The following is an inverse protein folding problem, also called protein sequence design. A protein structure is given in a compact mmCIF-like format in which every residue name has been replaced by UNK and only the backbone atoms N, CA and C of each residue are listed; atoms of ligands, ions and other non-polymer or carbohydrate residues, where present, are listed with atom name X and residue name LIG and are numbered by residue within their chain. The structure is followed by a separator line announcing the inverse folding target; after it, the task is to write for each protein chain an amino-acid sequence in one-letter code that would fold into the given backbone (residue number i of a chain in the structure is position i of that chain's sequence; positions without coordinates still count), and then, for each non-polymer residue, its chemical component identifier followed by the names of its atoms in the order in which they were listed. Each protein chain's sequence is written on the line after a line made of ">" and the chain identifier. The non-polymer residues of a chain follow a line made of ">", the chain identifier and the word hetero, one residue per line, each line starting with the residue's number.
data_IF_984475636475
#
_entry.id   IF_984475636475
#
_cell.length_a   1.000
_cell.length_b   1.000
_cell.length_c   1.000
_cell.angle_alpha   90.00
_cell.angle_beta   90.00
_cell.angle_gamma   90.00
#
_symmetry.space_group_name_H-M   'P 1'
#
loop_
_entity.id
_entity.type
_entity.pdbx_description
1 polymer ?
#
# COMPACT_ATOMS: atom_id res chain seq x y z
N UNK A 1 -8.32 -20.77 -2.49
CA UNK A 1 -8.74 -19.84 -3.57
C UNK A 1 -8.92 -18.36 -2.85
N UNK A 2 -8.15 -17.59 -2.99
CA UNK A 2 -7.97 -16.20 -1.72
C UNK A 2 -9.04 -15.23 -2.87
N UNK A 3 -9.68 -14.61 -2.74
CA UNK A 3 -10.89 -13.33 -3.07
C UNK A 3 -9.94 -12.13 -2.46
N UNK A 4 -9.33 -12.04 -3.56
CA UNK A 4 -8.50 -10.83 -3.05
C UNK A 4 -9.58 -9.47 -3.83
N UNK A 5 -10.69 -9.22 -3.00
CA UNK A 5 -11.57 -8.05 -3.40
C UNK A 5 -10.90 -6.88 -2.76
N UNK A 6 -11.04 -5.45 -3.82
CA UNK A 6 -11.38 -4.15 -3.15
C UNK A 6 -12.15 -4.35 -2.25
N UNK A 7 -11.70 -4.13 -1.19
CA UNK A 7 -12.79 -4.11 0.49
C UNK A 7 -12.39 -2.48 0.93
N UNK A 8 -13.90 -1.49 0.39
CA UNK A 8 -14.25 -0.47 1.09
C UNK A 8 -15.39 -0.59 2.15
N UNK A 9 -14.52 -0.70 3.66
CA UNK A 9 -15.50 -0.73 4.49
C UNK A 9 -15.99 1.17 5.29
N UNK A 10 -17.23 0.95 4.87
CA UNK A 10 -17.86 2.70 4.83
C UNK A 10 -18.11 3.14 5.54
N UNK A 11 -18.11 2.43 6.68
CA UNK A 11 -18.36 3.21 8.27
C UNK A 11 -17.89 2.08 9.43
N UNK A 12 -16.72 2.24 10.00
CA UNK A 12 -16.50 1.99 11.32
C UNK A 12 -16.89 2.82 12.95
N UNK A 13 -17.61 2.39 13.88
CA UNK A 13 -17.97 2.92 14.60
C UNK A 13 -16.92 2.11 16.18
N UNK A 14 -16.13 3.17 16.76
CA UNK A 14 -15.64 2.86 17.53
C UNK A 14 -16.13 4.04 18.94
N UNK A 15 -15.62 3.73 20.35
CA UNK A 15 -15.69 4.66 21.52
C UNK A 15 -14.40 4.73 21.83
N UNK A 16 -13.68 5.86 22.26
CA UNK A 16 -12.98 6.51 23.37
C UNK A 16 -13.31 7.20 24.27
N UNK A 17 -13.18 6.54 25.42
CA UNK A 17 -13.10 7.21 26.87
C UNK A 17 -12.13 8.50 27.12
N UNK A 18 -12.62 9.89 27.45
CA UNK A 18 -11.72 10.84 27.85
C UNK A 18 -11.82 10.67 29.19
N UNK A 19 -10.56 10.99 30.02
CA UNK A 19 -10.48 11.49 31.13
C UNK A 19 -12.01 12.44 31.99
N UNK A 20 -12.83 13.05 31.44
CA UNK A 20 -13.98 13.78 31.73
C UNK A 20 -15.20 13.26 31.67
N UNK A 21 -15.02 11.67 31.56
CA UNK A 21 -15.95 10.97 31.20
C UNK A 21 -17.31 10.80 30.12
N UNK A 22 -16.91 11.73 28.99
CA UNK A 22 -17.56 11.50 28.09
C UNK A 22 -17.02 11.15 27.23
N UNK A 23 -17.78 9.59 26.26
CA UNK A 23 -17.45 8.86 25.41
C UNK A 23 -17.62 9.40 24.39
N UNK A 24 -16.02 9.61 23.55
CA UNK A 24 -16.35 10.16 21.79
C UNK A 24 -16.06 9.17 21.20
N UNK A 25 -17.35 9.37 20.28
CA UNK A 25 -17.43 8.11 19.25
C UNK A 25 -16.72 9.01 18.33
N UNK A 26 -16.27 7.98 17.50
CA UNK A 26 -15.33 8.08 16.20
C UNK A 26 -15.94 7.28 14.82
N UNK A 27 -15.95 7.85 13.29
CA UNK A 27 -15.97 6.90 12.67
C UNK A 27 -14.95 6.91 11.55
N UNK A 28 -15.03 5.85 10.97
CA UNK A 28 -13.89 5.92 10.05
C UNK A 28 -14.04 5.42 8.49
N UNK A 29 -13.68 5.42 7.47
CA UNK A 29 -13.74 4.84 6.56
C UNK A 29 -12.59 3.75 5.95
N UNK A 30 -12.58 2.74 5.83
CA UNK A 30 -11.18 1.98 5.57
C UNK A 30 -11.49 1.83 3.94
N UNK A 31 -10.20 1.48 3.63
CA UNK A 31 -10.02 1.18 2.01
C UNK A 31 -8.64 0.54 1.79
N UNK A 32 -8.52 -0.44 0.94
CA UNK A 32 -7.58 -1.55 1.44
C UNK A 32 -7.03 -2.40 0.19
N UNK A 33 -6.27 -3.09 -0.68
CA UNK A 33 -6.24 -4.52 -1.76
C UNK A 33 -6.90 -3.55 -3.03
N UNK A 34 -6.34 -2.52 -3.51
CA UNK A 34 -6.77 -1.67 -4.83
C UNK A 34 -6.58 -2.09 -5.82
N UNK A 35 -5.34 -2.73 -5.80
CA UNK A 35 -4.73 -3.32 -6.87
C UNK A 35 -5.06 -3.10 -8.39
N UNK A 36 -5.06 -1.69 -8.58
CA UNK A 36 -5.28 -1.39 -10.04
C UNK A 36 -4.18 -1.91 -11.15
N UNK A 37 -4.78 -2.12 -12.17
CA UNK A 37 -4.56 -2.72 -13.54
C UNK A 37 -4.38 -1.30 -14.59
N UNK A 38 -2.96 -0.77 -14.66
CA UNK A 38 -3.51 0.12 -15.66
C UNK A 38 -3.48 -0.11 -16.81
N UNK A 39 -3.50 -1.57 -17.22
CA UNK A 39 -3.94 -1.92 -18.52
C UNK A 39 -4.48 -2.82 -18.98
N UNK A 40 -6.14 -2.58 -18.38
CA UNK A 40 -6.96 -3.55 -18.32
C UNK A 40 -7.87 -3.72 -19.49
N UNK A 41 -7.92 -5.19 -20.01
CA UNK A 41 -8.08 -5.87 -20.76
C UNK A 41 -9.13 -7.00 -20.71
N UNK A 42 -10.28 -7.08 -20.06
CA UNK A 42 -11.17 -8.25 -20.09
C UNK A 42 -11.47 -9.01 -21.36
N UNK A 43 -11.32 -8.73 -22.65
CA UNK A 43 -11.26 -9.69 -23.68
C UNK A 43 -10.58 -10.71 -23.69
N UNK A 44 -9.13 -10.08 -23.89
CA UNK A 44 -8.00 -10.97 -24.13
C UNK A 44 -6.76 -11.36 -23.05
N UNK A 45 -6.89 -10.29 -21.89
CA UNK A 45 -6.45 -10.64 -20.73
C UNK A 45 -5.84 -11.93 -20.13
N UNK A 46 -7.30 -12.14 -19.77
CA UNK A 46 -7.66 -13.23 -18.74
C UNK A 46 -7.12 -14.39 -19.22
N UNK A 47 -6.22 -14.60 -20.51
CA UNK A 47 -5.70 -15.71 -20.86
C UNK A 47 -4.48 -16.53 -19.77
N UNK A 48 -4.31 -15.70 -19.08
CA UNK A 48 -2.97 -15.38 -18.53
C UNK A 48 -2.83 -14.94 -16.85
N UNK A 49 -3.77 -15.74 -16.67
CA UNK A 49 -4.40 -16.22 -14.78
C UNK A 49 -4.05 -14.58 -14.48
N UNK A 50 -5.36 -14.26 -13.32
CA UNK A 50 -5.52 -13.15 -12.20
C UNK A 50 -5.29 -11.99 -12.64
N UNK A 51 -4.23 -11.55 -13.48
CA UNK A 51 -4.47 -10.41 -14.41
C UNK A 51 -4.65 -10.31 -15.33
N UNK A 52 -5.58 -8.96 -15.70
CA UNK A 52 -6.22 -9.02 -17.25
C UNK A 52 -6.20 -7.87 -17.54
N UNK A 53 -4.78 -7.32 -18.66
CA UNK A 53 -4.24 -6.83 -19.34
C UNK A 53 -4.17 -7.06 -21.03
N UNK A 54 -3.78 -5.60 -21.16
CA UNK A 54 -3.58 -6.28 -23.30
C UNK A 54 -2.28 -6.99 -22.98
N UNK A 55 -2.44 -7.52 -24.22
CA UNK A 55 -1.19 -8.57 -24.34
C UNK A 55 0.25 -7.90 -24.10
N UNK A 56 0.10 -6.96 -24.85
CA UNK A 56 1.85 -6.17 -24.91
C UNK A 56 2.28 -5.75 -23.42
N UNK A 57 1.74 -5.32 -22.69
CA UNK A 57 1.79 -4.86 -20.98
C UNK A 57 2.45 -6.50 -20.19
N UNK A 58 2.45 -8.00 -21.13
CA UNK A 58 2.67 -9.03 -20.65
C UNK A 58 4.22 -9.03 -20.91
N UNK A 59 4.45 -8.18 -22.16
CA UNK A 59 6.16 -8.36 -22.25
C UNK A 59 7.17 -7.43 -21.67
N UNK A 60 7.89 -8.16 -20.72
CA UNK A 60 8.92 -8.05 -19.86
C UNK A 60 10.34 -7.66 -20.69
N UNK A 61 10.09 -7.51 -21.79
CA UNK A 61 11.52 -6.81 -22.57
C UNK A 61 11.08 -5.34 -22.91
N UNK A 62 10.04 -5.15 -22.47
CA UNK A 62 9.43 -3.58 -22.75
C UNK A 62 8.03 -3.02 -22.33
N UNK A 63 8.92 -2.24 -21.69
CA UNK A 63 7.93 -1.74 -20.47
C UNK A 63 7.07 -0.06 -21.46
N UNK A 64 5.76 -0.95 -21.90
CA UNK A 64 5.05 -0.22 -23.06
C UNK A 64 4.70 1.12 -22.33
N UNK A 65 4.26 2.24 -23.18
CA UNK A 65 3.87 3.36 -22.60
C UNK A 65 2.09 2.97 -21.66
N UNK A 66 2.29 4.28 -20.44
CA UNK A 66 1.46 4.14 -19.76
C UNK A 66 0.34 4.95 -20.15
N UNK A 67 -0.62 4.18 -20.49
CA UNK A 67 -2.16 4.26 -20.93
C UNK A 67 -3.36 4.28 -19.84
N UNK A 68 -3.69 5.61 -19.82
CA UNK A 68 -4.77 5.31 -18.65
C UNK A 68 -6.07 4.96 -19.47
N UNK A 69 -6.54 3.59 -19.13
CA UNK A 69 -7.62 2.80 -19.70
C UNK A 69 -7.62 2.33 -21.19
N UNK A 70 -7.56 1.28 -21.46
CA UNK A 70 -8.16 0.50 -22.81
C UNK A 70 -9.85 0.64 -22.59
N UNK A 71 -10.48 0.82 -23.65
CA UNK A 71 -12.26 1.06 -23.46
C UNK A 71 -11.83 -0.88 -23.38
N UNK A 72 -12.80 -0.87 -22.23
CA UNK A 72 -13.10 -2.30 -21.96
C UNK A 72 -14.88 -2.43 -22.12
N UNK A 73 -15.40 -2.99 -23.39
CA UNK A 73 -16.64 -2.49 -23.37
C UNK A 73 -17.75 -4.16 -23.09
N UNK A 74 -17.10 -4.59 -22.42
CA UNK A 74 -17.61 -5.99 -21.57
C UNK A 74 -18.03 -6.19 -20.08
N UNK A 75 -16.92 -5.56 -19.65
CA UNK A 75 -16.76 -5.45 -18.68
C UNK A 75 -15.71 -4.10 -18.00
N UNK A 76 -16.63 -3.14 -17.97
CA UNK A 76 -15.63 -1.84 -17.99
C UNK A 76 -15.48 -1.92 -16.48
N UNK A 77 -16.31 -2.32 -15.46
CA UNK A 77 -15.71 -1.99 -13.79
C UNK A 77 -14.91 -3.22 -13.39
N UNK A 78 -14.57 -3.99 -14.74
CA UNK A 78 -13.98 -5.36 -13.80
C UNK A 78 -14.64 -6.61 -14.14
N UNK A 79 -13.76 -7.76 -13.70
CA UNK A 79 -13.95 -9.05 -13.84
C UNK A 79 -13.49 -9.82 -12.81
N UNK A 80 -14.25 -11.01 -12.31
CA UNK A 80 -13.75 -12.23 -11.45
C UNK A 80 -12.19 -12.54 -12.05
N UNK A 81 -11.23 -12.74 -10.84
CA UNK A 81 -9.92 -12.85 -11.07
C UNK A 81 -9.23 -12.52 -12.05
N UNK A 82 -9.82 -10.99 -12.00
CA UNK A 82 -8.76 -9.79 -12.74
C UNK A 82 -8.36 -8.56 -11.90
N UNK A 83 -7.29 -8.25 -11.55
CA UNK A 83 -6.74 -7.10 -10.64
C UNK A 83 -8.42 -6.15 -11.33
N UNK A 84 -8.38 -4.56 -10.33
CA UNK A 84 -9.49 -3.91 -11.67
C UNK A 84 -9.16 -3.12 -12.16
N UNK A 85 -9.97 -2.13 -13.11
CA UNK A 85 -9.16 -0.97 -13.44
C UNK A 85 -10.16 0.32 -13.01
N UNK A 86 -9.14 1.15 -13.08
CA UNK A 86 -9.37 2.71 -12.64
C UNK A 86 -10.68 2.88 -12.48
N UNK A 87 -11.38 2.38 -13.59
CA UNK A 87 -12.63 2.78 -13.70
C UNK A 87 -13.96 2.29 -12.33
N UNK A 88 -13.34 1.02 -11.82
CA UNK A 88 -13.74 0.95 -10.79
C UNK A 88 -13.35 1.74 -9.42
N UNK A 89 -12.12 2.39 -9.71
CA UNK A 89 -11.52 3.28 -8.39
C UNK A 89 -12.43 4.02 -8.10
N UNK A 90 -12.42 5.19 -9.86
CA UNK A 90 -13.51 5.87 -9.93
C UNK A 90 -15.12 5.86 -9.32
N UNK A 91 -15.32 4.73 -9.39
CA UNK A 91 -16.61 4.46 -9.24
C UNK A 91 -17.12 4.70 -7.32
N UNK A 92 -15.52 3.78 -7.06
CA UNK A 92 -15.55 3.38 -5.71
C UNK A 92 -15.54 4.76 -4.83
N UNK A 93 -14.40 5.86 -5.51
CA UNK A 93 -13.99 6.93 -4.36
C UNK A 93 -15.45 7.79 -4.99
N UNK A 94 -15.84 7.81 -5.44
CA UNK A 94 -17.39 8.64 -5.53
C UNK A 94 -18.44 8.37 -4.93
N UNK A 95 -18.48 7.20 -4.69
CA UNK A 95 -19.34 6.77 -3.96
C UNK A 95 -18.95 6.97 -2.00
N UNK A 96 -17.68 6.79 -1.88
CA UNK A 96 -17.00 6.78 -0.38
C UNK A 96 -17.04 8.63 -0.49
N UNK A 97 -16.95 9.36 -1.63
CA UNK A 97 -17.37 10.58 -1.27
C UNK A 97 -18.74 11.08 -1.00
N UNK A 98 -19.47 10.55 -1.82
CA UNK A 98 -20.76 10.59 -1.69
C UNK A 98 -21.31 10.71 -0.17
N UNK A 99 -20.78 8.99 0.25
CA UNK A 99 -21.65 8.87 1.50
C UNK A 99 -20.63 10.03 2.80
N UNK A 100 -19.42 10.18 2.68
CA UNK A 100 -18.56 10.98 3.70
C UNK A 100 -19.28 12.34 3.90
N UNK A 101 -20.44 13.35 2.53
CA UNK A 101 -20.87 13.94 3.20
C UNK A 101 -21.93 14.02 4.42
N UNK A 102 -22.67 12.96 4.32
CA UNK A 102 -23.32 12.66 5.05
C UNK A 102 -22.88 11.69 6.80
N UNK A 103 -22.39 11.02 6.49
CA UNK A 103 -21.44 10.01 7.14
C UNK A 103 -20.40 10.99 8.09
N UNK A 104 -19.81 11.90 7.36
CA UNK A 104 -18.87 12.69 8.25
C UNK A 104 -17.44 11.84 8.74
N UNK A 105 -16.87 10.33 8.16
CA UNK A 105 -15.86 10.77 8.82
C UNK A 105 -14.94 10.90 9.27
N UNK A 106 -14.75 10.62 10.74
CA UNK A 106 -13.09 11.57 11.10
C UNK A 106 -11.63 11.26 10.12
N UNK A 107 -12.10 9.89 9.95
CA UNK A 107 -10.04 10.19 8.91
C UNK A 107 -10.79 8.80 8.17
N UNK A 108 -9.92 8.57 7.17
CA UNK A 108 -9.76 7.49 6.61
C UNK A 108 -8.64 6.28 6.59
N UNK A 109 -8.81 5.36 6.95
CA UNK A 109 -7.68 4.17 6.82
C UNK A 109 -7.36 3.48 5.51
N UNK A 110 -6.05 4.05 5.04
CA UNK A 110 -6.01 3.14 3.87
C UNK A 110 -4.62 2.33 3.86
N UNK A 111 -4.64 0.89 3.54
CA UNK A 111 -4.11 -0.19 4.00
C UNK A 111 -3.19 -0.51 2.97
N UNK A 112 -3.31 0.05 1.40
CA UNK A 112 -2.27 0.22 0.88
C UNK A 112 -2.64 -1.06 -0.49
N UNK A 113 -1.62 -1.38 -0.96
CA UNK A 113 -1.43 -2.41 -1.93
C UNK A 113 -2.55 -1.38 -3.41
N UNK A 114 -2.10 -0.86 -4.02
CA UNK A 114 -2.04 0.09 -4.76
C UNK A 114 -1.93 -0.32 -6.05
N UNK A 115 -0.93 -1.32 -6.34
CA UNK A 115 -0.21 -1.80 -7.54
C UNK A 115 -0.92 -3.17 -7.72
N UNK A 116 -1.39 -3.49 -9.16
CA UNK A 116 -2.08 -4.59 -10.02
C UNK A 116 -0.93 -5.67 -9.59
N UNK A 117 -0.87 -7.19 -9.42
CA UNK A 117 -0.10 -8.10 -8.98
C UNK A 117 0.75 -8.10 -10.46
N UNK A 118 2.03 -8.62 -10.69
CA UNK A 118 2.86 -8.96 -11.72
C UNK A 118 2.54 -7.81 -12.68
N UNK A 119 3.02 -6.81 -12.42
CA UNK A 119 3.68 -5.39 -13.14
C UNK A 119 5.31 -5.45 -13.46
N UNK A 120 5.65 -6.06 -14.46
CA UNK A 120 6.75 -5.70 -15.18
C UNK A 120 7.70 -5.19 -14.62
N UNK A 121 7.41 -3.97 -14.44
CA UNK A 121 8.36 -2.17 -14.68
C UNK A 121 7.67 -1.49 -13.70
N UNK A 122 9.20 -1.14 -12.98
CA UNK A 122 9.18 -0.09 -11.78
C UNK A 122 8.32 1.34 -12.36
N UNK A 123 8.71 1.62 -13.55
CA UNK A 123 8.02 3.14 -14.26
C UNK A 123 6.47 2.79 -13.74
N UNK A 124 6.40 2.05 -14.22
CA UNK A 124 4.72 1.12 -14.34
C UNK A 124 4.07 0.95 -12.81
N UNK A 125 4.86 1.09 -11.51
CA UNK A 125 4.08 0.46 -10.60
C UNK A 125 4.38 2.03 -9.55
N UNK A 126 5.31 2.49 -9.93
CA UNK A 126 5.44 4.15 -9.56
C UNK A 126 3.79 5.05 -9.81
N UNK A 127 4.13 4.97 -11.48
CA UNK A 127 3.18 6.08 -11.91
C UNK A 127 1.66 5.41 -11.36
N UNK A 128 1.38 3.92 -11.37
CA UNK A 128 0.02 3.77 -10.70
C UNK A 128 0.10 4.12 -9.30
N UNK A 129 0.96 3.79 -8.57
CA UNK A 129 0.57 4.64 -7.55
C UNK A 129 0.59 5.63 -6.88
N UNK A 130 1.20 6.98 -7.72
CA UNK A 130 0.64 8.45 -7.60
C UNK A 130 -0.16 8.65 -8.57
N UNK A 131 -0.95 8.37 -9.26
CA UNK A 131 -2.48 8.41 -10.16
C UNK A 131 -3.67 7.77 -8.82
N UNK A 132 -3.73 6.51 -8.37
CA UNK A 132 -4.23 6.41 -7.25
C UNK A 132 -4.56 7.18 -5.95
N UNK A 133 -3.27 7.94 -5.67
CA UNK A 133 -3.12 8.59 -4.55
C UNK A 133 -3.65 9.69 -4.71
N UNK A 134 -3.18 10.72 -5.93
CA UNK A 134 -3.89 11.80 -6.28
C UNK A 134 -5.29 11.55 -6.40
N UNK A 135 -5.84 10.70 -7.68
CA UNK A 135 -7.57 10.43 -7.67
C UNK A 135 -7.72 10.24 -6.31
N UNK A 136 -7.66 9.30 -5.06
CA UNK A 136 -7.75 9.69 -3.66
C UNK A 136 -8.14 11.10 -3.06
N UNK A 137 -6.85 11.67 -3.50
CA UNK A 137 -6.74 13.26 -3.19
C UNK A 137 -7.87 13.91 -3.38
N UNK A 138 -8.22 13.88 -4.60
CA UNK A 138 -9.24 14.60 -5.55
C UNK A 138 -10.58 14.73 -4.54
N UNK A 139 -10.95 13.04 -4.86
CA UNK A 139 -12.36 13.21 -4.22
C UNK A 139 -12.59 13.31 -2.98
N UNK A 140 -11.00 12.56 -2.16
CA UNK A 140 -11.81 12.29 -0.62
C UNK A 140 -10.80 13.34 -0.11
N UNK A 141 -10.46 14.23 -0.21
CA UNK A 141 -10.04 15.19 0.97
C UNK A 141 -10.81 16.69 1.28
N UNK A 142 -11.91 16.69 0.10
CA UNK A 142 -12.85 17.64 0.45
C UNK A 142 -13.94 17.64 1.72
N UNK A 143 -13.99 16.00 1.68
CA UNK A 143 -15.37 15.58 2.53
C UNK A 143 -14.58 14.58 3.94
N UNK A 144 -13.48 14.20 3.94
CA UNK A 144 -12.35 13.60 4.89
C UNK A 144 -10.75 14.03 4.42
N UNK A 145 -10.40 14.78 5.11
CA UNK A 145 -9.04 15.49 4.61
C UNK A 145 -8.03 14.76 5.42
N UNK A 146 -8.21 13.67 6.73
CA UNK A 146 -7.59 13.13 7.45
C UNK A 146 -7.47 11.87 6.72
N UNK A 147 -6.02 11.20 6.27
CA UNK A 147 -6.15 10.12 6.60
C UNK A 147 -4.79 9.24 6.80
N UNK A 148 -5.07 8.04 6.84
CA UNK A 148 -3.63 6.95 7.39
C UNK A 148 -3.46 5.84 6.41
N UNK A 149 -2.73 6.09 5.67
CA UNK A 149 -1.81 5.06 4.72
C UNK A 149 -0.64 4.21 5.35
N UNK A 150 -1.07 2.88 5.33
CA UNK A 150 -0.10 1.89 5.53
C UNK A 150 0.79 1.74 4.00
N UNK A 151 1.69 1.12 3.88
CA UNK A 151 2.51 0.55 3.13
C UNK A 151 2.13 -1.28 2.97
N UNK A 152 1.24 -1.37 1.57
CA UNK A 152 0.96 -2.65 1.15
C UNK A 152 2.64 -3.12 0.92
N UNK A 153 2.37 -4.84 -0.01
CA UNK A 153 3.16 -5.54 -0.54
C UNK A 153 3.83 -5.15 -1.58
N UNK A 154 2.66 -5.15 -2.31
CA UNK A 154 2.56 -4.65 -3.59
C UNK A 154 3.00 -2.82 -4.04
N UNK A 155 3.02 -2.26 -2.74
CA UNK A 155 3.41 -0.52 -2.69
C UNK A 155 5.05 -0.72 -3.14
N UNK A 156 5.80 -1.84 -3.23
CA UNK A 156 7.12 -2.14 -3.14
C UNK A 156 7.41 -2.75 -4.54
N UNK A 157 8.24 -1.99 -5.29
CA UNK A 157 9.07 -2.81 -6.88
C UNK A 157 10.15 -3.67 -6.52
N UNK A 158 10.30 -4.81 -6.81
CA UNK A 158 8.62 -5.58 -6.68
C UNK A 158 8.25 -5.39 -5.94
N UNK A 159 7.30 -6.70 -6.16
CA UNK A 159 6.20 -6.99 -4.91
C UNK A 159 7.09 -7.96 -3.95
N UNK A 160 7.00 -7.56 -2.22
CA UNK A 160 7.63 -7.61 -1.29
C UNK A 160 9.27 -7.10 -0.92
N UNK A 161 9.64 -6.57 -2.56
CA UNK A 161 11.03 -5.92 -2.34
C UNK A 161 11.45 -4.27 -1.12
N UNK A 162 10.95 -4.81 0.10
CA UNK A 162 10.94 -3.76 1.18
C UNK A 162 12.70 -3.92 1.77
N UNK A 163 13.11 -2.90 2.07
CA UNK A 163 14.79 -2.61 2.45
C UNK A 163 14.04 -3.32 4.02
N UNK A 164 15.27 -4.17 4.44
CA UNK A 164 15.38 -4.40 5.69
C UNK A 164 15.77 -3.14 6.69
N UNK A 165 16.98 -1.80 5.75
CA UNK A 165 17.36 -1.15 6.44
C UNK A 165 16.44 0.38 6.20
N UNK A 166 16.47 1.48 7.09
CA UNK A 166 15.86 2.70 6.96
C UNK A 166 16.14 3.71 5.94
N UNK A 167 15.13 4.26 5.39
CA UNK A 167 15.94 5.35 4.32
C UNK A 167 16.03 5.35 2.85
N UNK A 168 15.35 3.97 2.91
CA UNK A 168 15.41 2.82 1.53
C UNK A 168 15.02 4.30 0.31
N UNK A 169 15.23 4.62 -0.93
CA UNK A 169 15.31 5.39 -1.63
C UNK A 169 13.69 5.30 -2.23
N UNK A 170 13.15 3.74 -2.50
CA UNK A 170 11.82 3.74 -2.98
C UNK A 170 10.72 4.44 -1.51
N UNK A 171 11.31 4.25 -0.13
CA UNK A 171 10.09 4.15 0.24
C UNK A 171 10.24 5.91 0.77
N UNK A 172 11.18 6.51 0.10
CA UNK A 172 11.24 8.38 0.35
C UNK A 172 10.52 8.89 -1.06
N UNK A 173 10.49 7.94 -1.98
CA UNK A 173 9.60 8.57 -2.93
C UNK A 173 8.22 7.90 -2.77
N UNK A 174 8.28 7.16 -2.00
CA UNK A 174 6.41 6.96 -2.24
C UNK A 174 6.06 8.23 -1.08
N UNK A 175 6.85 8.40 -0.02
CA UNK A 175 6.41 9.04 0.85
C UNK A 175 6.23 10.38 0.12
N UNK A 176 7.26 10.87 -0.74
CA UNK A 176 7.23 12.26 -1.28
C UNK A 176 5.63 12.76 -2.21
N UNK A 177 5.19 11.67 -2.62
CA UNK A 177 3.95 11.20 -3.19
C UNK A 177 2.89 12.00 -2.01
N UNK A 178 3.06 11.21 -1.30
CA UNK A 178 2.13 11.37 0.06
C UNK A 178 2.50 12.92 0.40
N UNK A 179 3.57 13.32 0.81
CA UNK A 179 3.81 15.18 1.15
C UNK A 179 3.09 16.13 0.17
N UNK A 180 3.59 15.45 -0.85
CA UNK A 180 3.29 16.34 -2.10
C UNK A 180 1.33 16.63 -2.40
N UNK A 181 0.74 15.50 -2.04
CA UNK A 181 -0.93 15.40 -1.65
C UNK A 181 -1.18 16.37 -0.56
N UNK A 182 -0.38 16.39 0.50
CA UNK A 182 -0.38 16.88 1.56
C UNK A 182 -1.32 15.88 2.73
N UNK A 183 -0.86 14.90 2.48
CA UNK A 183 -1.21 13.41 3.09
C UNK A 183 -0.95 13.20 3.99
N UNK A 184 0.45 13.48 4.23
CA UNK A 184 1.32 13.42 5.35
C UNK A 184 2.15 14.58 5.75
N UNK A 185 2.87 14.92 6.77
CA UNK A 185 3.21 15.94 6.98
C UNK A 185 4.42 15.87 8.36
N UNK A 186 5.33 16.78 8.69
CA UNK A 186 5.92 16.89 10.08
C UNK A 186 6.33 15.86 10.47
N UNK A 187 6.38 15.07 11.74
CA UNK A 187 6.95 13.65 12.37
C UNK A 187 6.23 12.12 11.76
N UNK A 188 5.06 12.53 10.91
CA UNK A 188 4.46 11.58 10.17
C UNK A 188 5.03 11.36 9.02
N UNK A 189 5.52 12.47 8.15
CA UNK A 189 5.92 12.26 6.94
C UNK A 189 7.41 12.19 7.25
N UNK A 190 7.88 12.30 8.08
CA UNK A 190 9.63 12.26 8.61
C UNK A 190 9.36 10.46 8.63
N UNK A 191 9.17 9.76 9.69
CA UNK A 191 9.09 8.45 10.08
C UNK A 191 8.22 7.43 9.04
N UNK A 192 7.59 8.00 8.53
CA UNK A 192 6.71 7.22 6.96
C UNK A 192 8.02 7.43 6.07
N UNK A 193 8.62 8.26 6.32
CA UNK A 193 9.82 8.27 5.08
C UNK A 193 11.22 7.46 5.15
N UNK A 194 11.12 7.37 6.37
CA UNK A 194 12.28 6.30 7.01
C UNK A 194 12.02 4.73 6.45
N UNK A 195 10.92 4.59 7.06
CA UNK A 195 10.35 2.88 7.08
C UNK A 195 9.19 2.87 7.20
N UNK A 196 8.31 3.78 6.40
CA UNK A 196 6.38 3.18 5.97
C UNK A 196 6.04 3.39 7.12
N UNK A 197 6.02 4.00 8.53
CA UNK A 197 5.48 4.14 9.87
C UNK A 197 5.65 5.02 10.85
N UNK A 198 4.33 5.42 11.41
CA UNK A 198 4.23 6.78 12.24
C UNK A 198 2.97 6.81 12.81
N UNK A 199 2.68 7.53 13.46
CA UNK A 199 1.64 7.60 14.24
C UNK A 199 1.00 9.11 14.72
N UNK A 200 -0.41 9.30 15.18
CA UNK A 200 -1.26 10.27 14.90
C UNK A 200 -2.24 10.22 15.35
N UNK A 201 -2.64 11.50 15.97
CA UNK A 201 -3.81 11.70 16.67
C UNK A 201 -5.01 12.66 15.85
N UNK A 202 -6.23 12.19 15.65
CA UNK A 202 -7.13 12.35 14.96
C UNK A 202 -8.10 13.16 15.96
N UNK A 203 -8.10 12.85 16.59
CA UNK A 203 -9.27 13.14 17.83
C UNK A 203 -8.97 13.18 19.02
N UNK A 204 -9.56 14.04 20.52
CA UNK A 204 -9.02 13.90 21.42
C UNK A 204 -9.05 12.80 22.10
N UNK A 205 -8.49 11.92 22.78
CA UNK A 205 -8.19 10.77 23.56
C UNK A 205 -8.04 9.49 22.19
N UNK A 206 -7.96 9.70 21.01
CA UNK A 206 -7.39 8.66 20.03
C UNK A 206 -6.14 8.84 19.95
N UNK A 207 -5.61 7.55 19.71
CA UNK A 207 -4.18 7.68 18.70
C UNK A 207 -4.16 6.71 17.88
N UNK A 208 -3.76 6.27 16.44
CA UNK A 208 -3.34 5.78 15.47
C UNK A 208 -2.19 5.87 15.40
N UNK A 209 -1.70 4.19 15.44
CA UNK A 209 -0.43 4.27 15.36
C UNK A 209 -0.33 2.51 13.62
N UNK A 210 0.11 3.54 12.80
CA UNK A 210 0.42 3.06 11.67
C UNK A 210 1.67 1.97 11.40
N UNK A 211 1.79 0.63 11.33
CA UNK A 211 3.01 -0.07 10.94
C UNK A 211 3.33 -0.31 9.90
N UNK A 212 4.47 -0.61 9.12
CA UNK A 212 4.75 -0.92 8.35
C UNK A 212 4.95 -2.78 8.25
N UNK A 213 4.29 -3.26 8.43
CA UNK A 213 4.05 -4.61 8.60
C UNK A 213 4.75 -6.04 7.26
N UNK A 214 5.16 -4.61 6.45
CA UNK A 214 5.33 -5.81 5.19
C UNK A 214 6.61 -6.25 5.51
N UNK A 215 7.73 -5.69 5.67
CA UNK A 215 8.89 -6.42 6.56
C UNK A 215 8.79 -7.73 7.87
N UNK A 216 7.69 -7.31 8.17
CA UNK A 216 7.70 -8.99 8.68
C UNK A 216 7.41 -10.31 8.44
N UNK A 217 6.44 -9.84 7.08
CA UNK A 217 6.44 -11.27 6.03
C UNK A 217 7.47 -12.34 5.67
N UNK A 218 7.03 -13.19 5.83
CA UNK A 218 7.94 -13.89 5.17
C UNK A 218 8.42 -14.59 3.97
N UNK A 219 7.66 -13.49 3.44
CA UNK A 219 7.62 -12.96 1.93
C UNK A 219 8.58 -11.99 1.44
N UNK A 220 9.37 -11.23 2.33
CA UNK A 220 10.14 -10.43 1.72
C UNK A 220 11.38 -10.59 0.91
N UNK A 221 11.46 -10.00 -0.27
CA UNK A 221 12.37 -10.89 -1.20
C UNK A 221 13.64 -10.63 -0.90
N UNK A 222 14.59 -11.79 -1.45
CA UNK A 222 15.74 -11.49 -1.32
C UNK A 222 16.30 -11.08 -3.15
N UNK A 223 15.89 -9.50 -3.25
CA UNK A 223 16.12 -8.47 -4.49
C UNK A 223 17.70 -9.35 -5.01
N UNK A 224 18.71 -9.29 -3.99
CA UNK A 224 19.88 -9.55 -4.54
C UNK A 224 20.11 -11.04 -5.25
N UNK A 225 20.13 -11.90 -4.21
CA UNK A 225 19.98 -13.63 -4.40
C UNK A 225 18.86 -13.89 -5.50
N UNK A 226 17.71 -13.07 -6.08
CA UNK A 226 16.58 -13.65 -6.45
C UNK A 226 17.07 -13.83 -7.99
N UNK A 227 17.19 -14.45 -8.53
CA UNK A 227 17.23 -15.07 -10.36
C UNK A 227 16.89 -13.40 -11.29
N UNK A 228 17.46 -12.64 -11.62
CA UNK A 228 16.74 -11.45 -12.76
C UNK A 228 17.86 -11.43 -14.10
N UNK A 229 17.40 -10.41 -14.90
CA UNK A 229 17.60 -10.06 -15.96
C UNK A 229 17.60 -8.49 -16.24
N UNK A 230 18.60 -7.71 -16.24
CA UNK A 230 18.33 -5.98 -16.77
C UNK A 230 17.73 -6.44 -18.00
N UNK A 231 17.03 -5.70 -18.64
CA UNK A 231 16.28 -5.32 -19.56
C UNK A 231 16.23 -3.79 -19.88
N UNK A 232 16.84 -3.32 -21.53
CA UNK A 232 16.61 -2.31 -21.48
C UNK A 232 15.27 -2.02 -22.44
N UNK A 233 15.02 -0.87 -21.78
CA UNK A 233 13.46 -0.28 -22.15
C UNK A 233 13.66 0.81 -23.16
N UNK A 234 13.28 -0.02 -24.54
CA UNK A 234 13.02 1.12 -25.22
C UNK A 234 12.13 1.90 -25.15
N UNK A 235 11.66 2.96 -24.72
CA UNK A 235 10.58 3.91 -23.93
C UNK A 235 11.35 5.16 -24.76
N UNK A 236 10.81 5.92 -26.40
CA UNK A 236 11.35 7.33 -26.25
C UNK A 236 9.78 8.06 -25.32
N UNK A 237 10.41 8.81 -24.47
CA UNK A 237 10.21 9.93 -23.79
C UNK A 237 9.02 10.63 -24.28
N UNK A 238 9.24 10.87 -25.28
CA UNK A 238 8.35 12.11 -26.01
C UNK A 238 6.61 10.68 -26.58
N UNK A 239 6.86 9.39 -26.78
CA UNK A 239 5.15 8.25 -25.98
C UNK A 239 4.51 8.53 -24.87
N UNK A 240 5.57 9.18 -23.98
CA UNK A 240 5.17 9.25 -22.16
C UNK A 240 3.95 10.34 -21.94
N UNK A 241 3.55 11.43 -23.21
CA UNK A 241 2.58 12.32 -23.44
C UNK A 241 1.49 12.77 -22.57
N UNK A 242 1.45 11.25 -21.35
CA UNK A 242 0.37 11.39 -20.57
C UNK A 242 0.75 11.50 -19.21
N UNK A 243 2.11 11.80 -18.85
CA UNK A 243 2.47 12.34 -17.59
C UNK A 243 3.48 12.80 -17.77
N UNK A 244 3.08 13.61 -16.83
CA UNK A 244 4.50 15.38 -16.73
C UNK A 244 4.40 15.49 -15.10
N UNK A 245 4.55 14.40 -14.12
CA UNK A 245 4.72 14.69 -12.91
C UNK A 245 5.99 14.80 -12.83
N UNK A 246 6.78 15.26 -11.32
CA UNK A 246 7.54 15.31 -11.02
C UNK A 246 8.93 14.56 -11.46
N UNK A 247 8.63 13.43 -11.41
CA UNK A 247 9.42 11.82 -11.68
C UNK A 247 8.85 11.48 -13.13
N UNK A 248 8.59 12.32 -13.90
CA UNK A 248 8.44 12.20 -15.22
C UNK A 248 10.02 11.53 -15.53
N UNK A 249 10.59 10.31 -16.51
CA UNK A 249 11.19 10.23 -16.96
C UNK A 249 12.03 11.19 -18.04
N UNK A 250 12.88 11.84 -17.57
CA UNK A 250 13.88 12.90 -18.31
C UNK A 250 13.52 12.49 -19.97
N UNK A 251 13.50 13.56 -20.92
CA UNK A 251 13.73 12.42 -22.17
C UNK A 251 15.43 12.41 -22.51
N UNK A 252 15.34 11.17 -22.99
CA UNK A 252 16.76 10.25 -22.93
C UNK A 252 16.82 9.35 -21.76
N UNK A 253 16.35 9.66 -20.33
CA UNK A 253 16.22 8.70 -19.45
C UNK A 253 16.12 7.50 -19.63
N UNK A 254 17.18 6.64 -19.46
CA UNK A 254 17.50 5.12 -19.24
C UNK A 254 16.24 4.49 -18.15
N UNK A 255 15.04 4.30 -19.20
CA UNK A 255 13.71 3.89 -18.41
C UNK A 255 13.80 2.12 -17.73
N UNK A 256 15.03 1.35 -18.48
CA UNK A 256 15.51 -0.12 -18.21
C UNK A 256 15.39 -0.01 -16.57
N UNK A 257 14.66 -1.38 -17.02
CA UNK A 257 14.36 -1.85 -15.16
C UNK A 257 15.07 -3.41 -15.59
N UNK A 258 15.02 -3.83 -14.01
CA UNK A 258 15.03 -5.33 -13.73
C UNK A 258 14.28 -6.02 -14.04
N UNK A 259 13.92 -7.37 -14.75
CA UNK A 259 12.95 -8.06 -14.38
C UNK A 259 13.36 -9.23 -13.74
N UNK A 260 12.05 -10.39 -13.47
CA UNK A 260 12.24 -11.77 -12.98
C UNK A 260 12.45 -12.29 -14.53
N UNK A 261 13.21 -13.22 -14.33
CA UNK A 261 13.92 -14.21 -15.71
C UNK A 261 12.61 -15.09 -15.83
N UNK A 262 11.84 -15.73 -14.62
CA UNK A 262 10.70 -16.19 -14.60
C UNK A 262 9.65 -15.82 -14.05
N UNK A 263 8.52 -15.53 -14.59
CA UNK A 263 7.51 -15.25 -13.47
C UNK A 263 6.81 -16.20 -12.62
N UNK A 264 7.47 -17.09 -12.10
CA UNK A 264 7.17 -18.55 -11.31
C UNK A 264 7.23 -18.23 -9.80
N UNK A 265 6.57 -18.19 -8.60
CA UNK A 265 6.46 -18.02 -7.86
C UNK A 265 7.89 -18.82 -6.81
N UNK A 266 7.93 -19.98 -8.00
CA UNK A 266 8.73 -20.90 -6.92
C UNK A 266 10.27 -20.71 -7.11
N UNK A 267 10.34 -19.67 -7.84
CA UNK A 267 11.93 -19.25 -8.45
C UNK A 267 11.87 -17.98 -7.45
N UNK A 268 11.45 -17.54 -7.00
CA UNK A 268 11.28 -16.21 -6.00
C UNK A 268 12.38 -16.78 -4.74
N UNK A 269 13.28 -15.87 -4.48
CA UNK A 269 14.42 -16.16 -3.34
C UNK A 269 13.87 -15.30 -2.02
N UNK A 270 13.39 -15.28 -0.73
CA UNK A 270 12.86 -14.65 0.24
C UNK A 270 14.04 -14.72 1.14
N UNK A 271 14.24 -13.43 1.75
CA UNK A 271 15.05 -13.05 2.60
C UNK A 271 14.64 -14.07 3.77
N UNK A 272 15.79 -15.44 4.22
CA UNK A 272 15.55 -16.16 5.68
C UNK A 272 15.05 -15.59 6.87
N UNK A 273 14.07 -15.61 7.61
CA UNK A 273 13.20 -15.29 8.45
C UNK A 273 14.35 -14.84 9.83
N UNK A 274 15.50 -15.97 10.17
CA UNK A 274 16.43 -16.19 11.14
C UNK A 274 17.73 -14.94 10.50
N UNK A 275 17.81 -14.82 9.16
CA UNK A 275 18.64 -13.70 9.10
C UNK A 275 18.71 -12.26 9.46
N UNK A 276 16.75 -11.63 9.75
CA UNK A 276 16.32 -10.53 9.70
C UNK A 276 17.08 -9.80 10.54
N UNK A 277 16.97 -8.30 10.72
CA UNK A 277 16.98 -7.88 11.96
C UNK A 277 15.47 -8.16 13.34
N UNK A 278 15.86 -8.39 14.79
CA UNK A 278 14.47 -8.41 15.27
C UNK A 278 13.52 -7.47 15.55
N UNK A 279 14.15 -5.98 15.47
CA UNK A 279 13.04 -4.98 15.27
C UNK A 279 13.67 -4.09 14.26
N UNK A 280 13.21 -4.76 12.42
CA UNK A 280 13.51 -3.34 11.61
C UNK A 280 13.05 -2.12 11.97
N UNK A 281 13.49 -0.97 11.45
CA UNK A 281 13.76 -0.02 11.92
C UNK A 281 13.79 0.57 13.27
N UNK A 282 13.69 -0.40 14.31
CA UNK A 282 12.93 0.19 15.18
C UNK A 282 11.62 0.44 15.73
N UNK A 283 11.17 -0.30 14.56
CA UNK A 283 9.46 0.29 14.49
C UNK A 283 8.40 -0.47 16.01
N UNK A 284 9.03 -2.00 16.78
CA UNK A 284 7.89 -2.31 17.61
C UNK A 284 8.59 -1.59 19.12
N UNK A 285 9.83 -1.16 18.79
CA UNK A 285 10.72 -0.18 20.24
C UNK A 285 10.03 1.01 20.27
N UNK A 286 10.00 1.71 19.23
CA UNK A 286 9.08 2.84 18.59
C UNK A 286 7.78 2.63 19.50
N UNK A 287 7.02 1.57 18.60
CA UNK A 287 5.04 1.61 19.05
C UNK A 287 4.89 1.04 20.37
N UNK A 288 5.82 0.86 20.51
CA UNK A 288 5.70 0.27 22.88
C UNK A 288 6.22 1.45 23.68
N UNK A 289 6.85 2.59 23.09
CA UNK A 289 6.55 3.93 23.65
C UNK A 289 5.59 4.86 23.26
N UNK A 290 5.29 4.48 21.90
CA UNK A 290 3.81 5.40 21.15
C UNK A 290 2.42 4.67 22.10
N UNK A 291 2.82 3.61 22.23
CA UNK A 291 1.05 2.44 23.38
C UNK A 291 1.59 3.22 24.69
N UNK A 292 2.60 3.02 25.49
CA UNK A 292 3.01 3.41 26.61
C UNK A 292 2.53 4.99 27.02
N UNK A 293 2.47 6.16 26.20
CA UNK A 293 2.45 7.44 26.55
C UNK A 293 1.29 7.47 25.70
N UNK A 294 0.44 6.96 24.68
CA UNK A 294 -1.07 6.66 24.82
C UNK A 294 -1.66 6.63 26.06
N UNK A 295 -1.08 4.97 26.74
CA UNK A 295 -1.55 4.78 27.85
C UNK A 295 -1.72 5.72 28.97
N UNK A 296 -0.50 6.24 29.46
CA UNK A 296 -0.59 7.49 30.22
C UNK A 296 -1.25 8.92 29.68
N UNK A 297 -1.61 8.88 28.87
CA UNK A 297 -2.61 10.26 28.35
C UNK A 297 -4.22 9.83 28.41
N UNK A 298 -4.03 8.40 28.68
CA UNK A 298 -5.49 7.84 28.74
C UNK A 298 -6.68 7.79 27.39
N UNK A 299 -5.33 7.65 26.43
CA UNK A 299 -5.61 7.43 24.81
C UNK A 299 -6.40 5.94 24.58
N UNK A 300 -7.32 5.73 23.79
CA UNK A 300 -7.69 4.23 23.22
C UNK A 300 -6.50 4.81 21.85
N UNK A 301 -6.19 3.15 21.41
CA UNK A 301 -5.20 3.03 20.10
C UNK A 301 -5.72 2.00 19.12
N UNK A 302 -5.85 2.56 17.79
CA UNK A 302 -6.31 1.93 16.79
C UNK A 302 -4.65 1.72 15.99
N UNK A 303 -4.37 0.41 15.54
CA UNK A 303 -3.04 -0.24 15.03
C UNK A 303 -3.44 -1.07 13.82
N UNK A 304 -2.65 -0.35 13.02
CA UNK A 304 -3.07 -0.29 11.20
C UNK A 304 -1.66 -0.87 10.62
N UNK A 305 -1.63 -1.62 9.64
CA UNK A 305 -0.89 -2.23 9.00
C UNK A 305 -1.66 -3.19 7.47
N UNK A 306 -0.65 -3.52 6.23
CA UNK A 306 -1.47 -4.43 5.56
C UNK A 306 -1.15 -5.79 5.68
N UNK A 307 -0.18 -6.41 6.33
CA UNK A 307 0.02 -7.83 5.81
C UNK A 307 -0.39 -8.34 7.81
N UNK A 308 -1.43 -9.05 7.55
CA UNK A 308 -2.15 -9.20 8.62
C UNK A 308 -1.10 -10.38 9.59
N UNK A 309 -1.48 -10.37 10.92
CA UNK A 309 -0.41 -11.85 12.14
C UNK A 309 -1.08 -12.92 11.55
N UNK A 310 0.05 -13.55 11.47
CA UNK A 310 -0.48 -15.04 11.31
C UNK A 310 0.81 -16.15 11.00
N UNK A 311 1.08 -17.25 11.25
CA UNK A 311 2.02 -18.02 10.28
C UNK A 311 1.97 -19.17 9.87
N UNK A 312 0.61 -19.30 8.70
CA UNK A 312 0.82 -20.63 8.56
C UNK A 312 1.98 -20.52 7.03
N UNK A 313 2.15 -21.69 7.06
CA UNK A 313 3.44 -22.15 5.95
C UNK A 313 2.92 -21.83 4.66
N UNK A 314 3.47 -20.72 3.62
CA UNK A 314 3.44 -20.02 2.70
C UNK A 314 2.38 -19.42 2.62
N UNK A 315 1.51 -18.84 3.52
CA UNK A 315 1.02 -17.66 3.39
C UNK A 315 2.06 -16.60 3.58
N UNK A 316 1.29 -15.29 3.15
CA UNK A 316 1.82 -13.83 2.80
C UNK A 316 2.42 -13.55 4.60
N UNK A 317 2.04 -13.96 5.76
CA UNK A 317 2.42 -13.30 7.02
C UNK A 317 3.11 -13.65 7.63
N UNK A 318 3.58 -13.35 8.90
CA UNK A 318 4.77 -13.16 9.87
C UNK A 318 5.76 -14.50 9.94
N UNK A 319 7.12 -14.02 10.26
CA UNK A 319 7.89 -14.90 10.44
C UNK A 319 7.68 -15.10 11.97
N UNK A 320 8.33 -15.89 12.09
CA UNK A 320 7.42 -16.50 13.54
C UNK A 320 8.25 -15.47 14.61
N UNK A 321 9.36 -14.92 14.85
CA UNK A 321 9.51 -14.02 15.60
C UNK A 321 8.59 -13.07 16.14
N UNK A 322 8.47 -12.13 14.77
CA UNK A 322 7.69 -10.66 14.65
C UNK A 322 6.42 -11.24 15.16
N UNK A 323 5.61 -12.25 14.59
CA UNK A 323 4.50 -12.65 14.89
C UNK A 323 4.41 -12.89 16.56
N UNK A 324 5.45 -13.26 17.38
CA UNK A 324 5.63 -13.47 18.62
C UNK A 324 5.37 -12.12 18.79
N UNK A 325 6.26 -11.26 18.69
CA UNK A 325 6.77 -9.58 19.07
C UNK A 325 5.22 -9.06 19.13
N UNK A 326 4.95 -8.98 17.95
CA UNK A 326 3.38 -8.33 17.67
C UNK A 326 2.29 -8.88 18.77
N UNK A 327 2.32 -10.37 18.97
CA UNK A 327 1.37 -10.74 20.06
C UNK A 327 1.38 -10.21 21.66
N UNK A 328 2.85 -10.03 21.55
CA UNK A 328 3.29 -9.96 23.68
C UNK A 328 2.99 -8.39 23.06
N UNK A 329 3.12 -7.34 22.07
CA UNK A 329 2.82 -5.99 22.31
C UNK A 329 1.16 -5.68 22.24
N UNK A 330 0.41 -6.49 21.34
CA UNK A 330 -0.95 -6.59 21.45
C UNK A 330 -1.46 -6.96 22.71
N UNK A 331 -0.93 -7.52 23.29
CA UNK A 331 -1.20 -8.55 24.37
C UNK A 331 -1.00 -7.69 25.93
N UNK A 332 -0.05 -6.92 25.67
CA UNK A 332 0.56 -6.25 26.87
C UNK A 332 0.08 -4.62 26.69
N UNK A 333 -1.01 -4.70 25.67
CA UNK A 333 -1.91 -2.72 25.52
C UNK A 333 -3.12 -3.21 25.37
N UNK A 334 -3.40 -4.41 25.62
CA UNK A 334 -5.12 -4.85 25.39
C UNK A 334 -6.05 -4.43 25.96
N UNK A 335 -5.71 -3.31 26.67
CA UNK A 335 -6.44 -2.48 27.80
C UNK A 335 -6.82 -1.01 27.18
N UNK A 336 -6.00 -1.14 25.88
CA UNK A 336 -5.98 0.60 25.32
C UNK A 336 -5.92 0.19 23.84
N UNK A 337 -5.67 -1.06 23.51
CA UNK A 337 -5.91 -1.41 21.94
C UNK A 337 -7.51 -1.35 21.26
N UNK A 338 -8.17 -1.06 20.50
CA UNK A 338 -9.23 -1.25 19.92
C UNK A 338 -9.24 -2.19 18.69
#
# INVERSE_FOLDING_TARGET
>A
MFIWQLVAVLAVRGAAKSFSGLETSYRFAQLTDVHIEPFYNPERGHLKGGVCRVPEAFNKSSCVPFKVEPEAATYPLGRLNCDPPFALLRSVLEHMAHVAETEKPDFVMFTGDIPSHQLSCQFHQARTIEMVIEMMAEKLKKVAPTWFPAMGNNDYFPNYNVSMEPNSPWQQFVASIYAREGVLSGEQLKTFAAGGYYSASPRPGLKVIVLNTVVWSQKVLDWNAAPKKHVHHHQDVSEANLYHGPDAPLDGSDTSGWVWDEDVASKKIFVDCDARPADPYGQLAWARQELLEARSSGQRVIVAGHVPPGNKVGSNNFCQQHLDDFKRLTQDFADIIE
#
